data_IF_550933908522
#
_entry.id   IF_550933908522
#
_cell.length_a   1.000
_cell.length_b   1.000
_cell.length_c   1.000
_cell.angle_alpha   90.00
_cell.angle_beta   90.00
_cell.angle_gamma   90.00
#
_symmetry.space_group_name_H-M   'P 1'
#
loop_
_entity.id
_entity.type
_entity.pdbx_description
1 polymer ?
#
# COMPACT_ATOMS: atom_id res chain seq x y z
N UNK A 1 2.59 -26.31 -52.48
CA UNK A 1 1.67 -25.36 -51.62
C UNK A 1 1.55 -25.57 -50.14
N UNK A 2 2.22 -25.12 -49.51
CA UNK A 2 2.36 -25.46 -47.98
C UNK A 2 1.84 -24.05 -47.47
N UNK A 3 0.53 -24.71 -46.57
CA UNK A 3 -0.11 -23.27 -46.18
C UNK A 3 0.83 -23.00 -44.84
N UNK A 4 1.79 -22.36 -44.13
CA UNK A 4 2.52 -22.38 -42.38
C UNK A 4 0.62 -21.83 -41.79
N UNK A 5 0.56 -22.31 -41.00
CA UNK A 5 -0.56 -21.67 -40.21
C UNK A 5 0.27 -21.17 -38.85
N UNK A 6 -0.02 -19.88 -38.98
CA UNK A 6 0.02 -18.90 -37.92
C UNK A 6 -0.71 -19.41 -36.57
N UNK A 7 0.43 -19.50 -35.31
CA UNK A 7 -0.25 -19.55 -34.40
C UNK A 7 -0.68 -18.27 -34.04
N UNK A 8 -1.94 -18.41 -33.24
CA UNK A 8 -2.52 -16.79 -32.80
C UNK A 8 -1.92 -16.12 -31.25
N UNK A 9 -1.08 -15.44 -31.40
CA UNK A 9 -0.22 -14.74 -30.13
C UNK A 9 -0.91 -14.39 -29.36
N UNK A 10 -0.59 -14.69 -28.23
CA UNK A 10 -1.51 -15.10 -26.87
C UNK A 10 -1.39 -13.33 -26.41
N UNK A 11 -2.78 -12.68 -25.96
CA UNK A 11 -1.94 -11.05 -25.21
C UNK A 11 -1.39 -10.88 -24.65
N UNK A 12 -0.03 -9.83 -24.33
CA UNK A 12 0.44 -9.69 -23.71
C UNK A 12 0.37 -9.32 -22.44
N UNK A 13 -0.80 -9.55 -21.52
CA UNK A 13 -1.26 -9.47 -20.47
C UNK A 13 -0.99 -9.87 -19.00
N UNK A 14 -0.46 -11.02 -19.32
CA UNK A 14 0.55 -11.79 -18.25
C UNK A 14 2.17 -11.75 -18.12
N UNK A 15 2.24 -10.12 -18.34
CA UNK A 15 4.00 -9.84 -17.75
C UNK A 15 3.94 -10.24 -16.34
N UNK A 16 4.10 -11.30 -15.75
CA UNK A 16 4.25 -11.60 -14.23
C UNK A 16 5.36 -10.16 -14.08
N UNK A 17 4.38 -10.10 -12.98
CA UNK A 17 4.98 -9.08 -12.07
C UNK A 17 6.57 -9.35 -11.66
N UNK A 18 6.99 -8.89 -11.77
CA UNK A 18 8.53 -9.44 -11.28
C UNK A 18 8.37 -8.40 -9.58
N UNK A 19 7.70 -8.29 -8.94
CA UNK A 19 7.60 -7.42 -7.74
C UNK A 19 7.72 -9.19 -6.46
N UNK A 20 8.40 -8.45 -5.91
CA UNK A 20 8.04 -9.42 -4.45
C UNK A 20 7.80 -8.70 -3.41
N UNK A 21 6.41 -8.74 -2.80
CA UNK A 21 6.33 -8.00 -1.37
C UNK A 21 6.01 -9.06 -0.32
N UNK A 22 7.00 -8.06 0.83
CA UNK A 22 7.28 -9.07 1.97
C UNK A 22 7.34 -7.64 3.41
N UNK A 23 7.47 -7.94 4.58
CA UNK A 23 7.61 -7.20 5.61
C UNK A 23 8.56 -6.40 5.36
N UNK A 24 8.72 -4.68 6.10
CA UNK A 24 9.72 -4.53 6.32
C UNK A 24 10.62 -4.88 6.98
N UNK A 25 12.00 -5.02 6.47
CA UNK A 25 12.96 -5.29 8.19
C UNK A 25 13.62 -3.80 8.17
N UNK A 26 13.94 -3.56 9.98
CA UNK A 26 14.96 -2.33 10.24
C UNK A 26 15.95 -1.93 9.29
N UNK A 27 16.81 -2.53 8.53
CA UNK A 27 17.68 -2.55 7.64
C UNK A 27 16.73 -1.59 6.33
N UNK A 28 16.05 -1.75 6.37
CA UNK A 28 15.06 -1.30 4.56
C UNK A 28 14.57 0.28 5.13
N UNK A 29 14.53 0.54 5.99
CA UNK A 29 14.20 1.89 7.10
C UNK A 29 14.45 3.14 5.61
N UNK A 30 15.56 3.28 5.64
CA UNK A 30 16.47 4.14 4.55
C UNK A 30 15.73 4.39 3.45
N UNK A 31 15.60 2.96 2.62
CA UNK A 31 14.91 2.97 1.72
C UNK A 31 13.69 3.06 1.77
N UNK A 32 12.82 2.62 2.41
CA UNK A 32 11.53 3.48 2.42
C UNK A 32 11.48 4.91 2.45
N UNK A 33 11.97 5.72 3.61
CA UNK A 33 11.85 6.59 3.05
C UNK A 33 12.42 7.76 2.07
N UNK A 34 13.44 6.67 1.85
CA UNK A 34 13.55 7.42 -0.05
C UNK A 34 12.61 7.18 -0.81
N UNK A 35 11.71 6.12 -0.81
CA UNK A 35 10.58 6.15 -1.81
C UNK A 35 9.67 7.34 -0.84
N UNK A 36 9.32 7.07 0.08
CA UNK A 36 7.99 8.07 0.30
C UNK A 36 8.73 9.31 -0.19
N UNK A 37 9.68 9.85 0.48
CA UNK A 37 10.44 11.06 -0.20
C UNK A 37 9.72 11.56 -1.69
N UNK A 38 10.61 10.70 -2.46
CA UNK A 38 10.37 10.76 -3.93
C UNK A 38 9.17 10.44 -4.35
N UNK A 39 8.03 9.86 -4.06
CA UNK A 39 6.76 9.66 -4.24
C UNK A 39 6.06 11.22 -3.76
N UNK A 40 6.13 11.58 -2.52
CA UNK A 40 5.62 12.78 -1.80
C UNK A 40 5.89 14.12 -2.18
N UNK A 41 7.52 14.29 -1.90
CA UNK A 41 7.80 15.55 -2.10
C UNK A 41 8.89 15.62 -3.51
N UNK A 42 8.10 15.00 -4.64
CA UNK A 42 9.55 14.99 -5.74
C UNK A 42 9.05 16.19 -6.54
N UNK A 43 8.01 17.31 -5.76
CA UNK A 43 7.59 18.32 -6.58
C UNK A 43 7.69 19.59 -5.49
N UNK A 44 7.80 19.28 -4.50
CA UNK A 44 8.25 20.44 -3.91
C UNK A 44 9.50 20.63 -3.65
N UNK A 45 9.27 22.07 -3.72
CA UNK A 45 10.79 23.10 -4.14
C UNK A 45 11.44 23.52 -2.74
N UNK A 46 11.62 22.24 -1.68
CA UNK A 46 11.64 22.37 -0.62
C UNK A 46 13.28 22.92 -0.14
N UNK A 47 13.69 23.59 0.72
CA UNK A 47 14.97 23.63 0.55
C UNK A 47 15.98 22.71 1.01
N UNK A 48 17.01 22.15 0.83
CA UNK A 48 17.85 21.27 0.79
C UNK A 48 17.74 20.92 2.91
N UNK A 49 17.46 21.86 3.65
CA UNK A 49 17.84 21.97 4.99
C UNK A 49 16.48 21.41 5.60
N UNK A 50 15.20 21.20 4.62
CA UNK A 50 13.80 21.04 5.05
C UNK A 50 13.77 19.50 4.86
N UNK A 51 14.47 19.28 3.36
CA UNK A 51 14.09 18.05 2.85
C UNK A 51 14.93 16.89 3.70
N UNK A 52 16.16 16.87 4.45
CA UNK A 52 17.24 16.27 5.77
C UNK A 52 16.14 16.05 6.71
N UNK A 53 15.12 17.48 7.38
CA UNK A 53 14.81 17.09 8.59
C UNK A 53 13.24 16.66 8.27
N UNK A 54 12.70 16.12 7.38
CA UNK A 54 11.73 15.81 6.51
C UNK A 54 12.12 13.88 6.44
N UNK A 55 12.96 14.10 6.22
CA UNK A 55 13.92 12.57 6.38
C UNK A 55 14.10 12.22 7.30
N UNK A 56 14.38 12.84 8.49
CA UNK A 56 14.66 12.14 9.71
C UNK A 56 13.25 12.08 10.74
N UNK A 57 12.34 13.17 10.25
CA UNK A 57 10.73 12.72 11.21
C UNK A 57 10.21 11.45 10.61
N UNK A 58 10.06 11.11 9.22
CA UNK A 58 9.43 9.94 8.49
C UNK A 58 10.42 8.98 9.25
N UNK A 59 11.78 8.55 9.39
CA UNK A 59 12.51 7.73 9.79
C UNK A 59 12.49 6.91 11.06
N UNK A 60 12.16 8.27 11.87
CA UNK A 60 11.98 8.11 13.84
C UNK A 60 10.33 7.15 13.67
N UNK A 61 9.52 8.25 13.09
CA UNK A 61 7.88 7.58 12.75
C UNK A 61 8.02 6.12 12.33
N UNK A 62 8.57 6.16 11.05
CA UNK A 62 8.68 4.31 11.12
C UNK A 62 9.24 3.56 11.93
N UNK A 63 10.59 3.72 12.44
CA UNK A 63 10.93 3.39 13.40
C UNK A 63 10.11 2.75 14.43
N UNK A 64 9.36 3.75 15.37
CA UNK A 64 8.46 4.01 16.40
C UNK A 64 7.53 2.55 15.94
N UNK A 65 7.10 2.78 14.72
CA UNK A 65 5.59 2.11 14.57
C UNK A 65 6.11 0.51 13.97
N UNK A 66 7.60 0.12 13.46
CA UNK A 66 8.14 -0.77 13.70
C UNK A 66 8.01 -1.72 14.78
N UNK A 67 8.04 -0.80 15.88
CA UNK A 67 7.91 -1.30 17.58
C UNK A 67 6.47 -1.80 17.89
N UNK A 68 5.53 -1.29 17.27
CA UNK A 68 3.98 -2.21 17.56
C UNK A 68 3.61 -3.41 17.13
N UNK A 69 3.39 -4.10 18.08
CA UNK A 69 3.30 -5.21 18.62
C UNK A 69 2.33 -6.22 17.32
N UNK A 70 2.95 -7.25 16.94
CA UNK A 70 2.46 -7.95 15.33
C UNK A 70 0.62 -7.79 15.64
N UNK A 71 -0.07 -7.83 14.72
CA UNK A 71 -1.50 -7.74 14.54
C UNK A 71 -2.17 -6.52 14.63
N UNK A 72 -1.20 -5.49 14.97
CA UNK A 72 -1.90 -3.95 14.86
C UNK A 72 -1.32 -3.12 14.22
N UNK A 73 0.10 -3.77 13.80
CA UNK A 73 0.89 -2.48 12.49
C UNK A 73 1.46 -3.42 12.02
N UNK A 74 1.24 -3.51 9.85
CA UNK A 74 2.52 -3.68 9.65
C UNK A 74 2.96 -2.67 8.16
N UNK A 75 4.54 -3.01 8.50
CA UNK A 75 5.02 -2.37 6.78
C UNK A 75 5.20 -2.82 6.24
N UNK A 76 4.84 -2.92 4.75
CA UNK A 76 5.15 -3.41 3.47
C UNK A 76 6.22 -3.13 2.86
N UNK A 77 7.30 -3.59 1.85
CA UNK A 77 7.99 -3.35 0.62
C UNK A 77 7.46 -4.09 -0.50
N UNK A 78 7.62 -3.15 -1.65
CA UNK A 78 7.77 -3.96 -2.92
C UNK A 78 8.82 -4.08 -3.32
N UNK A 79 9.51 -5.22 -3.25
CA UNK A 79 11.24 -5.44 -3.87
C UNK A 79 11.00 -5.98 -5.16
N UNK A 80 11.81 -5.86 -5.99
CA UNK A 80 12.07 -6.61 -7.34
C UNK A 80 14.18 -6.44 -7.22
N UNK A 81 14.22 -7.92 -7.57
CA UNK A 81 15.37 -8.82 -8.19
C UNK A 81 16.00 -7.81 -9.17
N UNK A 82 17.60 -7.14 -8.82
CA UNK A 82 18.45 -6.29 -9.75
C UNK A 82 18.82 -7.55 -11.00
N UNK A 83 19.18 -6.93 -12.03
CA UNK A 83 19.18 -7.93 -12.98
C UNK A 83 20.41 -8.44 -13.53
N UNK A 84 21.62 -7.58 -12.34
CA UNK A 84 22.62 -7.85 -12.51
C UNK A 84 23.88 -8.34 -11.18
N UNK A 85 22.19 -8.77 -10.32
CA UNK A 85 22.81 -9.11 -8.87
C UNK A 85 21.36 -9.67 -8.40
N UNK A 86 21.52 -10.85 -8.22
CA UNK A 86 20.67 -12.29 -7.87
C UNK A 86 20.52 -11.66 -6.07
N UNK A 87 21.45 -11.43 -5.37
CA UNK A 87 21.42 -10.94 -4.44
C UNK A 87 20.99 -9.30 -4.08
N UNK A 88 20.45 -8.66 -4.55
CA UNK A 88 20.35 -7.27 -4.07
C UNK A 88 18.65 -7.02 -4.95
N UNK A 89 17.97 -7.03 -3.51
CA UNK A 89 16.80 -6.63 -3.68
C UNK A 89 16.85 -4.68 -3.45
N UNK A 90 16.22 -4.66 -4.33
CA UNK A 90 15.91 -3.18 -4.52
C UNK A 90 14.36 -2.65 -4.11
N UNK A 91 13.93 -2.02 -3.09
CA UNK A 91 12.81 -1.49 -2.96
C UNK A 91 12.16 -0.17 -3.49
N UNK A 92 11.01 -0.80 -4.08
CA UNK A 92 10.68 0.20 -5.27
C UNK A 92 9.63 0.59 -4.80
N UNK A 93 8.80 0.09 -3.96
CA UNK A 93 7.64 0.89 -3.16
C UNK A 93 7.32 0.22 -2.02
N UNK A 94 6.31 0.64 -1.02
CA UNK A 94 6.01 0.27 0.46
C UNK A 94 4.43 0.94 0.55
N UNK A 95 4.18 0.53 1.36
CA UNK A 95 2.51 0.77 1.91
C UNK A 95 2.29 0.24 3.41
N UNK A 96 1.83 0.91 4.32
CA UNK A 96 1.65 0.53 5.63
C UNK A 96 0.55 0.56 6.26
N UNK A 97 0.08 -0.73 6.92
CA UNK A 97 -1.52 -1.07 7.36
C UNK A 97 -1.55 -0.94 8.95
N UNK A 98 -2.59 -0.70 9.89
CA UNK A 98 -2.67 0.01 10.77
C UNK A 98 -4.19 -0.35 11.61
N UNK A 99 -4.16 -0.71 12.67
CA UNK A 99 -5.16 -0.36 13.40
C UNK A 99 -5.46 1.04 14.28
N UNK A 100 -6.37 1.31 13.85
CA UNK A 100 -6.94 3.29 13.87
C UNK A 100 -8.09 2.74 14.51
N UNK A 101 -8.46 3.22 16.30
CA UNK A 101 -9.41 4.30 16.27
C UNK A 101 -10.37 4.55 15.65
N UNK A 102 -11.70 4.39 15.23
CA UNK A 102 -12.76 4.80 14.82
C UNK A 102 -13.24 6.36 15.74
N UNK A 103 -13.26 7.44 15.14
CA UNK A 103 -13.62 8.63 15.86
C UNK A 103 -14.38 8.83 16.73
N UNK A 104 -14.22 9.63 17.65
CA UNK A 104 -14.41 9.53 19.50
C UNK A 104 -15.52 9.98 19.65
N UNK A 105 -16.48 9.86 18.68
CA UNK A 105 -18.20 9.86 19.26
C UNK A 105 -18.82 8.47 19.20
N UNK A 106 -18.18 7.56 18.93
CA UNK A 106 -18.86 6.38 19.20
C UNK A 106 -19.00 5.84 20.04
N UNK A 107 -19.93 5.12 21.10
CA UNK A 107 -20.11 5.21 22.62
C UNK A 107 -19.01 3.25 22.92
N UNK A 108 -18.90 3.04 21.93
CA UNK A 108 -17.63 1.64 21.69
C UNK A 108 -16.90 2.10 21.50
N UNK A 109 -15.35 2.06 21.71
CA UNK A 109 -14.25 2.36 20.97
C UNK A 109 -14.14 1.08 20.11
N UNK A 110 -14.73 0.83 18.49
CA UNK A 110 -14.00 0.19 17.52
C UNK A 110 -13.05 1.02 16.87
N UNK A 111 -11.88 -0.44 16.20
CA UNK A 111 -10.86 -0.34 15.82
C UNK A 111 -11.59 -0.81 14.14
N UNK A 112 -10.63 -0.04 13.26
CA UNK A 112 -10.37 -0.23 11.96
C UNK A 112 -9.10 -0.56 11.16
N UNK A 113 -9.20 -1.48 10.36
CA UNK A 113 -7.96 -1.32 9.57
C UNK A 113 -8.00 -0.29 8.28
N UNK A 114 -6.56 0.59 8.32
CA UNK A 114 -6.35 1.66 7.59
C UNK A 114 -4.99 1.81 7.52
N UNK A 115 -4.66 1.73 6.04
CA UNK A 115 -3.74 2.00 5.10
C UNK A 115 -3.39 3.09 4.68
N UNK A 116 -2.48 3.49 5.10
CA UNK A 116 -0.98 4.59 5.04
C UNK A 116 0.14 4.58 4.39
N UNK A 117 0.53 5.80 3.69
CA UNK A 117 2.15 5.53 3.38
C UNK A 117 2.13 4.49 2.12
N UNK A 118 1.17 4.45 1.36
CA UNK A 118 1.34 3.84 -0.11
C UNK A 118 2.36 4.45 -1.46
N UNK A 119 3.18 3.92 -1.66
CA UNK A 119 3.92 5.18 -2.31
C UNK A 119 5.09 3.99 -3.50
N UNK A 120 4.99 4.32 -4.51
CA UNK A 120 5.69 3.85 -5.75
C UNK A 120 6.53 4.40 -6.26
N UNK A 121 7.87 4.34 -6.61
CA UNK A 121 8.99 5.13 -6.77
C UNK A 121 8.73 5.77 -8.76
N UNK A 122 8.94 7.09 -9.04
CA UNK A 122 8.78 7.45 -10.24
C UNK A 122 8.86 6.21 -11.55
N UNK A 123 10.00 5.88 -11.70
CA UNK A 123 10.21 4.97 -12.45
C UNK A 123 9.52 3.73 -12.54
N UNK A 124 9.07 3.23 -11.59
CA UNK A 124 8.35 1.69 -11.47
C UNK A 124 6.76 1.96 -10.96
N UNK A 125 6.40 2.90 -11.52
CA UNK A 125 4.97 3.04 -11.28
C UNK A 125 4.55 2.54 -12.76
N UNK A 126 3.01 2.10 -12.49
CA UNK A 126 1.92 1.46 -13.94
C UNK A 126 2.71 0.12 -14.00
N UNK A 127 3.18 -0.55 -13.04
CA UNK A 127 3.45 -2.12 -13.32
C UNK A 127 2.92 -2.73 -12.49
N UNK A 128 2.25 -2.43 -11.74
CA UNK A 128 1.22 -3.32 -10.70
C UNK A 128 1.57 -3.46 -9.19
N UNK A 129 2.84 -2.90 -9.09
CA UNK A 129 3.27 -2.84 -7.43
C UNK A 129 2.47 -2.24 -6.42
N UNK A 130 1.88 -0.99 -6.99
CA UNK A 130 0.98 -0.36 -5.85
C UNK A 130 -0.32 -1.56 -5.62
N UNK A 131 -0.72 -2.41 -6.75
CA UNK A 131 -2.24 -2.79 -6.44
C UNK A 131 -1.67 -4.28 -5.86
N UNK A 132 -0.29 -4.72 -6.16
CA UNK A 132 -0.40 -5.93 -5.12
C UNK A 132 0.28 -5.41 -3.95
N UNK A 133 0.48 -4.61 -3.24
CA UNK A 133 0.53 -3.85 -2.27
C UNK A 133 -0.57 -3.79 -1.75
N UNK A 134 -1.47 -3.81 -2.13
CA UNK A 134 -3.24 -3.00 -2.01
C UNK A 134 -3.23 -4.01 -1.53
N UNK A 135 -3.16 -5.42 -2.41
CA UNK A 135 -3.66 -6.83 -2.20
C UNK A 135 -3.40 -7.72 -1.16
N UNK A 136 -2.41 -7.20 -0.46
CA UNK A 136 -1.56 -7.37 0.32
C UNK A 136 -2.06 -7.32 1.66
N UNK A 137 -1.91 -6.06 1.66
CA UNK A 137 -2.81 -5.27 2.90
C UNK A 137 -4.21 -5.67 3.10
N UNK A 138 -4.81 -5.81 1.81
CA UNK A 138 -6.06 -6.61 2.14
C UNK A 138 -6.02 -7.78 2.78
N UNK A 139 -4.93 -8.97 2.47
CA UNK A 139 -5.03 -9.87 2.90
C UNK A 139 -4.69 -10.02 4.68
N UNK A 140 -3.97 -8.71 4.96
CA UNK A 140 -3.60 -8.90 6.46
C UNK A 140 -4.55 -8.18 6.75
N UNK A 141 -5.23 -7.51 6.64
CA UNK A 141 -6.90 -7.07 7.26
C UNK A 141 -7.59 -8.01 7.66
N UNK A 142 -7.92 -8.57 6.53
CA UNK A 142 -9.12 -10.17 6.93
C UNK A 142 -8.14 -10.96 7.96
N UNK A 143 -7.09 -11.31 7.67
CA UNK A 143 -6.01 -12.08 9.14
C UNK A 143 -6.17 -11.11 10.70
N UNK A 144 -6.53 -9.96 10.54
CA UNK A 144 -6.97 -9.43 11.90
C UNK A 144 -8.10 -9.52 11.92
N UNK A 145 -9.09 -10.08 11.10
CA UNK A 145 -10.64 -10.00 11.52
C UNK A 145 -11.16 -8.91 10.90
N UNK A 146 -10.61 -7.61 10.15
CA UNK A 146 -11.44 -6.77 10.18
C UNK A 146 -11.98 -7.13 8.49
N UNK A 147 -13.44 -6.65 8.32
CA UNK A 147 -14.28 -6.84 7.40
C UNK A 147 -14.05 -5.53 6.02
N UNK A 148 -13.44 -4.89 6.27
CA UNK A 148 -13.87 -3.40 5.69
C UNK A 148 -11.92 -2.68 5.77
N UNK A 149 -11.72 -2.17 4.97
CA UNK A 149 -9.99 -1.72 4.92
C UNK A 149 -10.68 0.29 4.35
N UNK A 150 -9.97 0.80 4.95
CA UNK A 150 -9.97 2.15 4.81
C UNK A 150 -9.02 3.13 4.13
N UNK A 151 -8.69 3.71 3.72
CA UNK A 151 -7.72 5.02 3.25
C UNK A 151 -8.11 6.21 3.01
N UNK A 152 -7.44 7.54 3.24
CA UNK A 152 -7.70 8.79 2.62
C UNK A 152 -6.55 8.53 1.21
N UNK A 153 -7.42 10.05 0.54
CA UNK A 153 -6.78 9.95 -0.93
C UNK A 153 -7.16 11.96 -0.69
N UNK A 154 -6.33 12.61 -1.18
CA UNK A 154 -6.49 14.19 -1.10
C UNK A 154 -7.24 13.83 -2.80
N UNK A 155 -8.34 15.07 -2.78
CA UNK A 155 -8.89 14.83 -3.81
C UNK A 155 -8.34 15.47 -5.05
N UNK A 156 -7.76 16.36 -5.17
CA UNK A 156 -6.92 16.69 -6.38
C UNK A 156 -5.57 15.51 -6.61
N UNK A 157 -6.03 14.63 -6.20
CA UNK A 157 -4.83 13.18 -6.75
C UNK A 157 -5.74 12.03 -7.51
N UNK A 158 -6.13 12.63 -8.66
CA UNK A 158 -6.49 12.05 -10.12
C UNK A 158 -6.32 10.57 -10.03
N UNK A 159 -4.63 10.40 -10.25
CA UNK A 159 -3.77 9.15 -10.64
C UNK A 159 -4.00 8.08 -9.13
N UNK A 160 -4.16 8.64 -8.07
CA UNK A 160 -4.27 7.78 -7.01
C UNK A 160 -6.01 6.99 -6.73
N UNK A 161 -7.08 8.47 -6.91
CA UNK A 161 -7.82 7.94 -7.09
C UNK A 161 -8.62 6.91 -7.90
N UNK A 162 -8.12 7.06 -8.95
CA UNK A 162 -7.93 5.79 -10.59
C UNK A 162 -7.69 4.06 -9.79
N UNK A 163 -6.24 4.41 -9.39
CA UNK A 163 -5.67 3.18 -8.57
C UNK A 163 -7.06 2.56 -7.52
N UNK A 164 -7.25 3.72 -6.56
CA UNK A 164 -7.99 2.95 -5.37
C UNK A 164 -9.80 2.70 -6.03
N UNK A 165 -10.24 3.24 -7.20
CA UNK A 165 -11.20 3.03 -7.91
C UNK A 165 -11.34 1.80 -8.63
N UNK A 166 -10.10 1.36 -9.33
CA UNK A 166 -9.67 0.12 -9.90
C UNK A 166 -9.52 -1.06 -8.92
N UNK A 167 -8.98 -0.65 -7.92
CA UNK A 167 -8.62 -1.65 -6.68
C UNK A 167 -10.46 -2.21 -5.52
N UNK A 168 -11.06 -1.58 -6.35
CA UNK A 168 -12.95 -1.51 -5.45
C UNK A 168 -13.13 -0.55 -4.39
N UNK A 169 -12.39 0.37 -3.99
CA UNK A 169 -12.29 1.55 -2.91
C UNK A 169 -13.47 2.11 -3.62
N UNK A 170 -14.34 2.54 -2.78
CA UNK A 170 -15.26 3.50 -2.67
C UNK A 170 -15.47 4.61 -1.50
N UNK A 171 -15.63 5.89 -1.89
CA UNK A 171 -15.80 6.77 -1.33
C UNK A 171 -16.91 6.43 0.11
N UNK A 172 -16.64 6.47 1.13
CA UNK A 172 -17.62 6.64 2.69
C UNK A 172 -17.70 8.03 2.87
N UNK A 173 -16.58 8.64 3.65
CA UNK A 173 -17.02 10.10 4.18
C UNK A 173 -16.16 11.01 3.26
N UNK A 174 -16.15 12.48 3.56
CA UNK A 174 -15.41 13.39 3.10
C UNK A 174 -15.42 14.07 4.38
N UNK A 175 -13.92 14.23 4.41
CA UNK A 175 -13.38 14.80 6.00
C UNK A 175 -13.76 16.25 6.16
N UNK A 176 -14.40 16.90 6.57
CA UNK A 176 -15.02 18.40 7.43
C UNK A 176 -14.85 18.83 5.62
N UNK A 177 -15.96 19.42 5.18
CA UNK A 177 -16.88 19.83 4.26
C UNK A 177 -16.70 21.38 4.49
N UNK A 178 -16.56 21.86 5.59
CA UNK A 178 -16.60 23.28 6.07
C UNK A 178 -14.97 24.35 5.99
N UNK A 179 -14.50 23.04 6.37
CA UNK A 179 -12.83 23.94 6.40
C UNK A 179 -12.20 23.65 5.33
N UNK A 180 -12.71 22.78 3.98
CA UNK A 180 -12.07 22.30 2.95
C UNK A 180 -13.29 23.31 1.64
N UNK A 181 -14.38 23.94 2.36
CA UNK A 181 -15.11 24.70 1.51
C UNK A 181 -14.57 26.14 1.72
N UNK A 182 -13.97 26.63 2.50
CA UNK A 182 -13.60 27.91 2.44
C UNK A 182 -11.87 27.84 2.07
N UNK A 183 -11.27 26.89 0.92
CA UNK A 183 -10.13 26.53 0.55
C UNK A 183 -8.47 26.51 1.74
N UNK A 184 -8.96 26.59 3.29
CA UNK A 184 -8.08 26.35 4.07
C UNK A 184 -7.52 25.63 4.34
N UNK A 185 -7.83 23.97 3.51
CA UNK A 185 -7.27 23.13 3.80
C UNK A 185 -7.55 22.03 2.35
N UNK A 186 -6.85 21.41 1.41
CA UNK A 186 -6.86 20.28 0.65
C UNK A 186 -8.21 19.34 0.85
N UNK A 187 -8.76 19.14 0.43
CA UNK A 187 -9.99 17.77 0.52
C UNK A 187 -9.27 16.45 0.29
N UNK A 188 -9.54 16.19 1.65
CA UNK A 188 -9.03 14.36 1.91
C UNK A 188 -10.33 13.72 2.04
N UNK A 189 -10.47 12.23 0.97
CA UNK A 189 -11.58 11.88 0.96
C UNK A 189 -11.44 10.39 1.40
N UNK A 190 -12.35 10.05 2.58
CA UNK A 190 -12.03 8.71 3.03
C UNK A 190 -12.59 7.70 1.92
N UNK A 191 -12.12 6.41 1.70
CA UNK A 191 -12.45 5.84 1.05
C UNK A 191 -12.27 3.90 1.94
N UNK A 192 -13.44 3.47 1.39
CA UNK A 192 -12.98 1.92 2.41
C UNK A 192 -13.00 1.09 1.08
N UNK A 193 -13.15 -0.58 1.37
CA UNK A 193 -13.68 -1.08 0.62
C UNK A 193 -14.18 -2.55 1.43
N UNK A 194 -14.57 -3.22 1.58
CA UNK A 194 -15.46 -4.32 1.95
C UNK A 194 -14.30 -5.84 1.50
N UNK A 195 -13.48 -6.15 2.51
CA UNK A 195 -12.18 -7.25 2.23
C UNK A 195 -13.06 -8.92 2.49
N UNK A 196 -12.92 -9.57 1.76
CA UNK A 196 -13.42 -10.98 2.08
C UNK A 196 -11.80 -11.36 1.96
N UNK A 197 -11.91 -12.81 3.26
CA UNK A 197 -10.44 -13.88 3.06
C UNK A 197 -10.68 -14.86 1.83
N UNK A 198 -9.85 -14.81 1.50
CA UNK A 198 -9.27 -15.33 -0.16
C UNK A 198 -9.45 -16.58 0.21
N UNK A 199 -9.88 -17.50 -0.49
CA UNK A 199 -10.45 -19.06 -0.13
C UNK A 199 -9.26 -19.87 -0.55
N UNK A 200 -8.06 -19.20 -0.59
CA UNK A 200 -7.17 -19.81 -0.93
C UNK A 200 -5.90 -20.51 0.38
N UNK A 201 -6.60 -20.63 1.39
CA UNK A 201 -5.94 -20.92 2.80
C UNK A 201 -6.42 -21.77 3.37
N UNK A 202 -7.43 -22.22 2.87
CA UNK A 202 -8.11 -23.57 3.70
C UNK A 202 -7.37 -24.89 3.31
N UNK A 203 -6.46 -25.26 2.25
CA UNK A 203 -5.65 -26.39 2.23
C UNK A 203 -4.73 -27.03 2.61
N UNK A 204 -4.35 -26.04 3.45
CA UNK A 204 -3.46 -26.51 4.40
C UNK A 204 -3.64 -27.00 5.94
N UNK A 205 -4.75 -27.05 6.37
CA UNK A 205 -4.91 -27.41 7.43
C UNK A 205 -5.78 -28.95 8.19
N UNK A 206 -5.94 -29.41 6.94
CA UNK A 206 -6.87 -31.07 7.06
C UNK A 206 -6.07 -32.11 7.47
N UNK A 207 -5.03 -32.14 7.12
CA UNK A 207 -4.13 -33.17 6.96
C UNK A 207 -3.17 -33.75 7.82
N UNK A 208 -3.19 -33.08 9.04
CA UNK A 208 -2.56 -33.77 10.29
C UNK A 208 -3.22 -34.39 11.81
N UNK A 209 -4.82 -35.14 11.05
CA UNK A 209 -5.40 -35.47 11.87
C UNK A 209 -5.77 -36.95 12.02
N UNK A 210 -4.95 -37.47 11.30
CA UNK A 210 -5.17 -38.99 10.99
C UNK A 210 -3.76 -40.03 10.80
N UNK A 211 -3.17 -39.87 11.74
CA UNK A 211 -1.83 -40.92 12.38
C UNK A 211 -2.47 -41.20 13.86
#
# INVERSE_FOLDING_TARGET
MSQANAEPALPSAFRQSSFRIRAARPTDLSAIVSVLLASFYAQAQATQWLYWLMRIGIREDIKTRLKTPEGQYACLVATMLHPESAQSEAIVGTAEISQRPCEAWQLFPSKRAYISNLAVTPTHRRQGAAQQLLLTCESIACSWGFHHLYLHVMADNPVARALYSQAGYRPCEVSNPILSGLGLRPQRLLLSKQVKPSRRNHLSAEDSSKV
#
